data_IF_069720856478
#
_entry.id   IF_069720856478
#
_cell.length_a   1.000
_cell.length_b   1.000
_cell.length_c   1.000
_cell.angle_alpha   90.00
_cell.angle_beta   90.00
_cell.angle_gamma   90.00
#
_symmetry.space_group_name_H-M   'P 1'
#
loop_
_entity.id
_entity.type
_entity.pdbx_description
1 polymer ?
#
# COMPACT_ATOMS: atom_id res chain seq x y z
N UNK A 1 -24.17 14.25 -0.95
CA UNK A 1 -23.65 13.32 -2.16
C UNK A 1 -22.21 13.92 -2.16
N UNK A 2 -20.90 13.33 -2.47
CA UNK A 2 -19.65 13.80 -2.69
C UNK A 2 -19.29 13.73 -3.98
N UNK A 3 -18.55 14.56 -4.18
CA UNK A 3 -18.08 14.85 -5.47
C UNK A 3 -17.42 13.89 -6.46
N UNK A 4 -17.47 13.73 -7.26
CA UNK A 4 -16.83 12.62 -8.10
C UNK A 4 -16.01 13.26 -9.21
N UNK A 5 -14.67 12.55 -9.15
CA UNK A 5 -13.62 13.28 -10.31
C UNK A 5 -13.37 12.74 -11.54
N UNK A 6 -13.15 12.95 -12.48
CA UNK A 6 -12.99 12.35 -14.04
C UNK A 6 -11.73 11.74 -14.10
N UNK A 7 -11.85 10.98 -14.36
CA UNK A 7 -10.69 10.10 -15.28
C UNK A 7 -10.14 11.01 -16.54
N UNK A 8 -8.58 10.97 -15.91
CA UNK A 8 -7.81 11.38 -17.36
C UNK A 8 -7.01 10.12 -17.58
N UNK A 9 -7.33 10.25 -19.03
CA UNK A 9 -6.49 8.92 -19.92
C UNK A 9 -4.98 9.53 -20.21
N UNK A 10 -3.81 8.56 -20.17
CA UNK A 10 -2.85 9.08 -20.11
C UNK A 10 -2.30 9.19 -21.54
N UNK A 11 -2.15 10.48 -22.34
CA UNK A 11 -2.42 10.63 -23.71
C UNK A 11 -1.41 10.47 -24.54
N UNK A 12 -0.06 10.91 -23.97
CA UNK A 12 1.48 10.81 -24.40
C UNK A 12 2.16 9.65 -24.62
N UNK A 13 2.16 9.65 -26.19
CA UNK A 13 3.37 9.62 -27.23
C UNK A 13 4.25 7.94 -27.33
N UNK A 14 3.83 7.28 -25.87
CA UNK A 14 4.71 5.88 -26.15
C UNK A 14 3.82 4.71 -26.41
N UNK A 15 3.15 4.61 -27.37
CA UNK A 15 2.68 3.50 -28.18
C UNK A 15 2.71 1.94 -27.41
N UNK A 16 3.90 2.15 -26.20
CA UNK A 16 4.06 0.68 -25.12
C UNK A 16 3.82 0.96 -24.04
N UNK A 17 2.73 2.09 -23.28
CA UNK A 17 2.54 2.31 -22.29
C UNK A 17 0.99 1.76 -22.04
N UNK A 18 1.04 0.96 -21.94
CA UNK A 18 -0.66 0.24 -21.92
C UNK A 18 -0.93 -0.44 -20.81
N UNK A 19 -2.05 -0.94 -20.30
CA UNK A 19 -2.90 -1.90 -19.10
C UNK A 19 -2.89 -3.03 -19.81
N UNK A 20 -2.66 -4.68 -19.04
CA UNK A 20 -2.89 -6.13 -19.56
C UNK A 20 -3.40 -6.08 -20.76
N UNK A 21 -4.54 -5.49 -21.41
CA UNK A 21 -5.13 -5.37 -22.54
C UNK A 21 -4.71 -4.84 -23.39
N UNK A 22 -3.91 -3.77 -23.20
CA UNK A 22 -3.79 -2.64 -24.43
C UNK A 22 -4.38 -1.16 -24.36
N UNK A 23 -5.07 -1.27 -23.83
CA UNK A 23 -5.92 0.12 -23.62
C UNK A 23 -4.73 0.94 -22.82
N UNK A 24 -5.36 2.19 -23.19
CA UNK A 24 -3.95 3.23 -22.25
C UNK A 24 -4.51 3.24 -20.89
N UNK A 25 -3.22 3.66 -19.64
CA UNK A 25 -3.42 3.86 -18.20
C UNK A 25 -4.62 5.05 -18.13
N UNK A 26 -4.63 5.19 -17.37
CA UNK A 26 -5.32 7.04 -16.27
C UNK A 26 -5.44 6.64 -15.12
N UNK A 27 -5.25 8.12 -14.57
CA UNK A 27 -5.61 8.71 -13.61
C UNK A 27 -6.76 9.48 -13.14
N UNK A 28 -7.44 9.40 -11.95
CA UNK A 28 -8.22 10.74 -11.46
C UNK A 28 -7.12 11.83 -10.82
N UNK A 29 -7.55 12.86 -11.02
CA UNK A 29 -7.72 14.00 -10.26
C UNK A 29 -7.62 15.01 -10.22
N UNK A 30 -7.71 15.40 -9.02
CA UNK A 30 -8.11 16.74 -8.04
C UNK A 30 -7.56 17.60 -7.71
N UNK A 31 -7.06 19.38 -8.00
CA UNK A 31 -6.44 20.23 -8.32
C UNK A 31 -6.83 20.87 -6.84
N UNK A 32 -5.33 20.46 -5.88
CA UNK A 32 -5.35 21.78 -4.83
C UNK A 32 -5.62 22.99 -5.47
N UNK A 33 -5.66 23.85 -3.96
CA UNK A 33 -5.93 25.13 -3.71
C UNK A 33 -5.45 25.10 -2.36
N UNK A 34 -5.67 26.83 -2.35
CA UNK A 34 -4.62 27.54 -1.51
C UNK A 34 -3.72 27.57 -0.94
N UNK A 35 -3.13 27.21 0.36
CA UNK A 35 -1.96 26.65 0.95
C UNK A 35 -1.53 25.21 0.17
N UNK A 36 -2.61 24.13 -0.05
CA UNK A 36 -2.16 22.96 -0.58
C UNK A 36 -2.02 23.34 -2.07
N UNK A 37 -1.97 24.58 -2.67
CA UNK A 37 -1.83 24.09 -4.62
C UNK A 37 -0.95 23.55 -4.24
N UNK A 38 0.47 23.93 -4.00
CA UNK A 38 1.97 23.50 -4.70
C UNK A 38 2.28 22.13 -4.01
N UNK A 39 0.98 21.60 -3.09
CA UNK A 39 0.96 19.84 -2.34
C UNK A 39 0.59 18.84 -3.17
N UNK A 40 1.40 17.78 -3.46
CA UNK A 40 0.74 16.92 -4.12
C UNK A 40 0.74 15.57 -3.60
N UNK A 41 -0.63 15.09 -3.78
CA UNK A 41 -1.05 13.32 -2.96
C UNK A 41 -1.18 12.54 -4.31
N UNK A 42 -0.32 11.15 -4.28
CA UNK A 42 -0.23 10.68 -5.72
C UNK A 42 -0.43 9.18 -5.11
N UNK A 43 -2.06 8.71 -4.51
CA UNK A 43 -2.36 7.52 -4.11
C UNK A 43 -2.33 6.45 -5.35
N UNK A 44 -1.61 5.21 -5.26
CA UNK A 44 -1.31 4.02 -6.01
C UNK A 44 -2.44 2.84 -5.94
N UNK A 45 -3.35 3.06 -6.80
CA UNK A 45 -5.17 2.11 -6.21
C UNK A 45 -4.34 0.78 -6.17
N UNK A 46 -4.82 -0.82 -5.20
CA UNK A 46 -3.94 -1.95 -5.25
C UNK A 46 -5.02 -2.78 -5.87
N UNK A 47 -4.91 -3.75 -5.51
CA UNK A 47 -5.99 -5.17 -6.36
C UNK A 47 -5.73 -6.12 -6.41
N UNK A 48 -4.32 -6.81 -5.87
CA UNK A 48 -3.81 -7.96 -6.30
C UNK A 48 -2.90 -8.66 -7.43
N UNK A 49 -2.70 -9.26 -7.56
CA UNK A 49 -1.53 -9.57 -9.18
C UNK A 49 -2.89 -11.25 -10.14
N UNK A 50 -1.59 -10.75 -10.79
CA UNK A 50 -1.89 -12.20 -11.32
C UNK A 50 -0.44 -12.76 -12.03
N UNK A 51 -0.30 -14.22 -11.72
CA UNK A 51 1.11 -14.30 -11.68
C UNK A 51 1.22 -15.22 -12.29
N UNK A 52 0.16 -16.03 -13.63
CA UNK A 52 0.37 -17.10 -14.43
C UNK A 52 -0.67 -16.31 -15.82
N UNK A 53 -0.55 -17.19 -17.08
CA UNK A 53 -1.31 -16.83 -18.24
C UNK A 53 -2.52 -17.17 -18.03
N UNK A 54 -2.82 -17.77 -17.09
CA UNK A 54 -4.45 -18.49 -17.13
C UNK A 54 -4.73 -17.04 -16.54
N UNK A 55 -4.44 -16.59 -15.63
CA UNK A 55 -5.47 -15.60 -14.43
C UNK A 55 -5.21 -14.23 -15.03
N UNK A 56 -3.88 -14.10 -15.82
CA UNK A 56 -3.36 -12.29 -16.11
C UNK A 56 -4.79 -12.62 -17.50
N UNK A 57 -5.02 -13.64 -18.27
CA UNK A 57 -5.85 -12.96 -19.48
C UNK A 57 -7.05 -13.31 -18.71
N UNK A 58 -7.76 -14.02 -17.81
CA UNK A 58 -9.00 -13.63 -16.78
C UNK A 58 -8.86 -12.21 -16.29
N UNK A 59 -7.94 -11.51 -15.84
CA UNK A 59 -7.83 -10.43 -15.15
C UNK A 59 -8.06 -9.05 -16.53
N UNK A 60 -7.36 -9.39 -17.65
CA UNK A 60 -7.21 -8.12 -18.77
C UNK A 60 -9.26 -7.44 -18.70
N UNK A 61 -9.72 -9.09 -18.50
CA UNK A 61 -11.06 -8.10 -18.75
C UNK A 61 -11.88 -8.04 -17.93
N UNK A 62 -10.99 -7.18 -17.15
CA UNK A 62 -11.98 -6.38 -15.82
C UNK A 62 -11.00 -4.69 -15.64
N UNK A 63 -11.80 -4.21 -15.21
CA UNK A 63 -11.17 -3.01 -14.38
C UNK A 63 -9.79 -2.80 -13.89
N UNK A 64 -9.23 -3.91 -13.44
CA UNK A 64 -7.53 -4.72 -13.27
C UNK A 64 -7.12 -4.37 -14.13
N UNK A 65 -7.66 -4.67 -15.41
CA UNK A 65 -6.33 -5.46 -16.50
C UNK A 65 -6.32 -4.02 -17.53
N UNK A 66 -7.70 -3.60 -17.85
CA UNK A 66 -8.13 -2.58 -19.10
C UNK A 66 -8.85 -1.21 -18.18
N UNK A 67 -8.67 -0.25 -19.02
CA UNK A 67 -9.41 0.93 -19.05
C UNK A 67 -11.00 1.20 -19.68
N UNK A 68 -11.15 0.13 -20.73
CA UNK A 68 -12.67 0.18 -20.70
C UNK A 68 -13.56 0.13 -20.41
N UNK A 69 -13.19 -0.55 -18.56
CA UNK A 69 -13.88 -0.99 -17.33
C UNK A 69 -13.39 -0.19 -16.74
N UNK A 70 -12.82 0.86 -16.54
CA UNK A 70 -12.82 1.67 -15.02
C UNK A 70 -13.80 2.58 -15.31
N UNK A 71 -14.21 2.83 -14.06
CA UNK A 71 -15.30 3.87 -13.83
C UNK A 71 -15.08 5.62 -14.42
N UNK A 72 -15.60 6.20 -15.16
CA UNK A 72 -15.17 7.48 -15.70
C UNK A 72 -15.15 8.82 -14.52
N UNK A 73 -15.75 8.23 -13.60
CA UNK A 73 -15.99 9.16 -12.29
C UNK A 73 -15.49 8.04 -11.29
N UNK A 74 -15.27 9.12 -10.36
CA UNK A 74 -15.26 7.95 -8.78
C UNK A 74 -15.13 8.96 -7.66
N UNK A 75 -15.62 8.64 -6.86
CA UNK A 75 -15.29 9.96 -5.38
C UNK A 75 -14.18 9.16 -4.66
N UNK A 76 -13.43 10.57 -4.37
CA UNK A 76 -12.15 10.34 -3.42
C UNK A 76 -12.94 10.49 -1.88
N UNK A 77 -12.10 10.19 -1.41
CA UNK A 77 -13.10 9.57 0.46
C UNK A 77 -11.49 9.61 1.07
N UNK A 78 -11.31 9.22 2.57
CA UNK A 78 -10.17 8.65 3.76
C UNK A 78 -9.29 9.80 3.05
N UNK A 79 -8.05 9.21 3.18
CA UNK A 79 -6.79 10.29 2.57
C UNK A 79 -6.76 11.06 1.67
N UNK A 80 -8.10 10.77 0.63
CA UNK A 80 -8.47 11.24 -1.23
C UNK A 80 -9.02 12.29 -0.79
N UNK A 81 -10.21 12.55 0.43
CA UNK A 81 -11.22 13.62 0.76
C UNK A 81 -10.68 14.81 0.47
N UNK A 82 -11.38 15.54 -0.18
CA UNK A 82 -11.97 16.88 -0.26
C UNK A 82 -12.58 17.88 1.07
N UNK A 83 -13.24 17.22 1.87
CA UNK A 83 -13.48 18.00 3.10
C UNK A 83 -12.50 17.78 4.07
N UNK A 84 -12.28 19.52 4.34
CA UNK A 84 -11.30 19.06 6.05
C UNK A 84 -12.04 18.91 7.10
N UNK A 85 -13.06 18.19 7.71
CA UNK A 85 -13.79 17.53 8.24
C UNK A 85 -13.05 16.13 8.35
N UNK A 86 -12.68 15.86 7.34
CA UNK A 86 -13.01 14.33 6.56
C UNK A 86 -11.83 14.05 6.67
N UNK A 87 -10.42 14.99 6.12
CA UNK A 87 -9.42 14.94 6.12
C UNK A 87 -8.59 16.03 6.02
N UNK A 88 -8.34 16.85 7.31
CA UNK A 88 -7.81 18.09 7.54
C UNK A 88 -6.33 18.56 7.07
N UNK A 89 -5.75 17.27 6.51
CA UNK A 89 -4.34 17.51 6.32
C UNK A 89 -4.34 17.71 4.95
N UNK A 90 -4.60 16.77 4.16
CA UNK A 90 -4.71 16.61 2.74
C UNK A 90 -6.08 17.34 1.83
N UNK A 91 -6.59 17.85 2.38
CA UNK A 91 -7.93 18.37 1.54
C UNK A 91 -7.77 19.46 0.81
N UNK A 92 -6.86 19.95 0.79
CA UNK A 92 -6.35 21.09 -0.38
C UNK A 92 -5.74 21.43 -0.94
N UNK A 93 -4.95 19.55 -1.31
CA UNK A 93 -3.96 19.23 -1.75
C UNK A 93 -4.48 19.12 -3.18
N UNK A 94 -3.37 18.86 -4.14
CA UNK A 94 -3.89 17.89 -5.50
C UNK A 94 -3.57 16.61 -5.42
N UNK A 95 -4.51 16.17 -5.61
CA UNK A 95 -4.97 14.31 -5.32
C UNK A 95 -4.85 13.99 -6.84
N UNK A 96 -4.20 12.89 -6.74
CA UNK A 96 -4.57 11.78 -7.95
C UNK A 96 -4.39 10.57 -7.51
N UNK A 97 -5.76 9.79 -8.05
CA UNK A 97 -5.25 8.32 -7.99
C UNK A 97 -4.90 7.33 -9.27
N UNK A 98 -3.87 7.07 -9.44
CA UNK A 98 -3.07 6.33 -10.00
C UNK A 98 -4.37 4.69 -10.52
N UNK A 99 -4.65 4.67 -11.35
CA UNK A 99 -5.46 3.44 -11.59
C UNK A 99 -4.51 2.23 -11.85
N UNK A 100 -5.21 1.01 -11.36
CA UNK A 100 -3.82 -0.20 -11.29
C UNK A 100 -4.72 -0.87 -12.56
N UNK A 101 -3.94 -1.38 -13.58
CA UNK A 101 -4.02 -2.14 -14.66
C UNK A 101 -2.98 -2.90 -15.15
N UNK A 102 -1.81 -3.31 -14.49
CA UNK A 102 -1.21 -4.02 -14.77
C UNK A 102 -0.60 -5.30 -14.62
N UNK A 103 -1.50 -5.37 -12.57
CA UNK A 103 -1.32 -6.40 -12.15
C UNK A 103 0.15 -7.02 -11.51
N UNK A 104 1.05 -6.41 -11.38
CA UNK A 104 2.36 -6.25 -10.85
C UNK A 104 2.91 -5.17 -10.02
N UNK A 105 2.14 -4.72 -9.48
CA UNK A 105 2.72 -3.40 -8.55
C UNK A 105 3.48 -2.27 -9.24
N UNK A 106 2.83 -1.74 -10.61
CA UNK A 106 3.70 -1.02 -11.23
C UNK A 106 4.99 -1.57 -11.60
N UNK A 107 5.41 -2.76 -11.36
CA UNK A 107 6.73 -2.84 -11.88
C UNK A 107 6.93 -3.90 -12.55
N UNK A 108 5.92 -4.78 -13.30
CA UNK A 108 6.71 -5.53 -14.62
C UNK A 108 6.93 -4.28 -15.73
N UNK A 109 8.10 -5.34 -16.67
CA UNK A 109 8.01 -4.63 -18.00
C UNK A 109 8.74 -5.43 -18.92
N UNK A 110 7.14 -6.09 -19.67
CA UNK A 110 7.66 -7.58 -20.56
C UNK A 110 6.21 -7.91 -21.27
N UNK A 111 6.13 -8.45 -22.16
CA UNK A 111 4.86 -9.41 -22.57
C UNK A 111 4.49 -10.19 -22.94
N UNK A 112 3.30 -11.20 -23.01
CA UNK A 112 2.88 -12.30 -23.66
C UNK A 112 2.38 -12.16 -24.89
N UNK A 113 3.16 -12.30 -25.81
CA UNK A 113 2.79 -12.25 -27.36
C UNK A 113 1.16 -13.01 -27.88
N UNK A 114 1.62 -14.29 -27.39
CA UNK A 114 0.48 -15.59 -27.46
C UNK A 114 -0.52 -15.19 -27.06
N UNK A 115 -0.77 -14.85 -25.63
CA UNK A 115 -2.08 -14.66 -25.03
C UNK A 115 -2.41 -12.87 -25.05
N UNK A 116 -1.52 -12.36 -25.71
CA UNK A 116 -1.91 -10.75 -26.03
C UNK A 116 -1.96 -10.24 -24.44
N UNK A 117 -0.73 -10.23 -23.86
CA UNK A 117 -0.83 -9.72 -22.78
C UNK A 117 0.39 -8.48 -22.70
N UNK A 118 -0.13 -7.54 -22.02
CA UNK A 118 0.98 -6.42 -21.63
C UNK A 118 1.53 -5.86 -20.09
N UNK A 119 2.73 -6.51 -20.02
CA UNK A 119 2.90 -6.53 -18.28
C UNK A 119 3.86 -4.69 -18.12
N UNK A 120 3.14 -3.85 -18.30
CA UNK A 120 3.78 -2.56 -18.51
C UNK A 120 4.03 -1.64 -16.83
N UNK A 121 3.43 -2.07 -16.19
CA UNK A 121 3.68 -1.69 -14.88
C UNK A 121 4.79 -0.51 -14.63
N UNK A 122 6.20 -0.98 -14.68
CA UNK A 122 6.58 0.04 -15.00
C UNK A 122 6.89 1.32 -15.69
N UNK A 123 6.32 0.98 -16.94
CA UNK A 123 6.60 2.31 -17.85
C UNK A 123 4.97 2.88 -17.75
N UNK A 124 4.15 2.43 -16.65
CA UNK A 124 2.86 3.21 -16.46
C UNK A 124 3.14 4.23 -15.12
N UNK A 125 3.92 3.47 -14.43
CA UNK A 125 4.04 4.27 -13.73
C UNK A 125 5.19 5.76 -14.49
N UNK A 126 6.14 5.24 -14.76
CA UNK A 126 6.69 6.51 -15.17
C UNK A 126 6.29 7.88 -15.77
N UNK A 127 5.29 7.10 -16.89
CA UNK A 127 4.67 8.05 -17.68
C UNK A 127 3.33 8.88 -17.21
N UNK A 128 2.56 8.25 -15.62
CA UNK A 128 1.95 8.75 -14.81
C UNK A 128 3.00 10.03 -14.27
N UNK A 129 4.42 9.65 -13.93
CA UNK A 129 4.81 10.73 -13.16
C UNK A 129 5.21 11.80 -14.13
N UNK A 130 5.72 11.32 -15.32
CA UNK A 130 5.88 12.91 -16.39
C UNK A 130 4.84 13.63 -16.36
N UNK A 131 3.82 12.90 -16.87
CA UNK A 131 2.42 13.88 -17.24
C UNK A 131 2.03 14.78 -16.18
N UNK A 132 2.06 13.87 -14.92
CA UNK A 132 1.91 14.93 -13.57
C UNK A 132 2.72 16.05 -13.37
N UNK A 133 4.24 15.71 -13.20
CA UNK A 133 4.92 16.78 -13.63
C UNK A 133 4.93 17.82 -14.71
N UNK A 134 4.68 17.21 -16.01
CA UNK A 134 4.36 18.33 -16.76
C UNK A 134 3.04 19.24 -16.55
N UNK A 135 1.94 18.54 -15.54
CA UNK A 135 0.71 19.24 -14.39
C UNK A 135 1.29 19.83 -13.71
N UNK A 136 2.31 20.35 -13.57
CA UNK A 136 2.81 21.46 -12.41
C UNK A 136 3.60 20.07 -10.96
N UNK A 137 3.30 19.21 -11.05
CA UNK A 137 3.79 18.49 -10.12
C UNK A 137 5.50 18.65 -9.33
N UNK A 138 5.94 18.63 -11.10
CA UNK A 138 7.58 19.26 -10.40
C UNK A 138 8.28 20.71 -9.87
N UNK A 139 6.86 21.69 -9.63
CA UNK A 139 6.80 22.72 -8.76
C UNK A 139 6.01 22.68 -7.28
N UNK A 140 6.29 20.95 -7.06
CA UNK A 140 5.81 20.99 -5.31
C UNK A 140 6.84 21.17 -4.62
N UNK A 141 6.26 21.82 -3.53
CA UNK A 141 6.81 22.12 -2.58
C UNK A 141 6.93 20.62 -1.48
N UNK A 142 5.58 19.96 -1.12
CA UNK A 142 5.44 18.68 -0.72
C UNK A 142 4.92 17.77 -1.49
N UNK A 143 5.25 16.71 -1.41
CA UNK A 143 4.70 15.42 -2.52
C UNK A 143 5.18 14.27 -1.49
N UNK A 144 3.71 13.70 -1.63
CA UNK A 144 2.95 11.87 -0.44
C UNK A 144 2.79 11.06 -1.77
N UNK A 145 3.66 10.19 -1.58
CA UNK A 145 3.13 9.11 -2.40
C UNK A 145 2.98 8.39 -1.45
N UNK A 146 1.74 7.89 -2.14
CA UNK A 146 0.47 6.61 -1.04
C UNK A 146 -0.39 5.65 -1.68
N UNK A 147 -0.73 4.47 -1.76
CA UNK A 147 -0.46 3.62 -1.87
C UNK A 147 -1.03 2.15 -0.87
N UNK A 148 -2.56 1.32 -1.54
CA UNK A 148 -2.89 0.21 -0.44
C UNK A 148 -2.88 -0.50 -1.11
N UNK A 149 -2.49 -1.88 -0.41
CA UNK A 149 -2.44 -3.54 -0.95
C UNK A 149 -1.08 -3.21 -2.15
N UNK A 150 -1.54 -3.71 -2.97
CA UNK A 150 -0.85 -3.88 -4.00
C UNK A 150 -0.05 -2.72 -4.52
N UNK A 151 -0.87 -1.53 -4.44
CA UNK A 151 -0.47 -0.29 -4.51
C UNK A 151 0.10 0.05 -3.10
N UNK A 152 0.28 -0.42 -2.25
CA UNK A 152 1.01 -0.12 -0.96
C UNK A 152 2.28 -0.45 -1.18
N UNK A 153 2.71 -1.98 -1.72
CA UNK A 153 3.70 -2.59 -2.20
C UNK A 153 4.57 -1.66 -3.07
N UNK A 154 3.84 -1.25 -4.02
CA UNK A 154 4.49 -0.60 -5.26
C UNK A 154 4.75 0.84 -4.26
N UNK A 155 4.01 1.70 -3.52
CA UNK A 155 4.62 2.79 -3.00
C UNK A 155 6.30 2.30 -2.21
N UNK A 156 5.96 1.08 -1.81
CA UNK A 156 7.76 1.07 -0.68
C UNK A 156 8.98 0.59 -2.17
N UNK A 157 8.48 -0.16 -3.54
CA UNK A 157 9.01 -0.06 -4.22
C UNK A 157 10.04 1.05 -4.99
N UNK A 158 8.75 2.04 -4.63
CA UNK A 158 9.11 3.13 -5.90
C UNK A 158 9.25 4.33 -5.46
N UNK A 159 9.40 4.45 -3.36
CA UNK A 159 9.46 5.84 -2.94
C UNK A 159 10.66 6.18 -2.84
N UNK A 160 11.83 5.47 -3.33
CA UNK A 160 12.86 6.37 -3.58
C UNK A 160 13.01 6.98 -5.01
N UNK A 161 12.48 6.10 -6.00
CA UNK A 161 12.71 7.04 -7.31
C UNK A 161 11.35 7.87 -7.45
N UNK A 162 10.61 7.99 -6.68
CA UNK A 162 9.56 8.87 -5.88
C UNK A 162 10.19 10.34 -5.71
N UNK A 163 11.32 10.24 -4.87
CA UNK A 163 11.78 11.48 -4.31
C UNK A 163 12.51 11.60 -4.83
N UNK A 164 13.34 10.86 -6.00
CA UNK A 164 14.10 11.51 -7.05
C UNK A 164 14.15 12.26 -8.37
N UNK A 165 12.33 12.32 -7.87
CA UNK A 165 12.07 13.33 -9.08
C UNK A 165 12.06 14.88 -8.54
N UNK A 166 12.11 14.73 -7.84
CA UNK A 166 12.03 16.39 -7.11
C UNK A 166 13.38 16.96 -6.86
N UNK A 167 13.24 18.53 -7.14
CA UNK A 167 14.58 18.76 -6.20
C UNK A 167 14.45 18.66 -5.03
N UNK A 168 15.90 19.08 -4.13
CA UNK A 168 16.17 18.75 -3.00
C UNK A 168 15.63 19.65 -2.07
N UNK A 169 15.16 20.24 -2.27
CA UNK A 169 13.81 21.83 -1.51
C UNK A 169 12.61 20.95 -1.33
N UNK A 170 11.72 20.11 -2.18
CA UNK A 170 11.01 19.52 -2.21
C UNK A 170 10.81 18.39 -0.83
N UNK A 171 10.09 18.28 -0.36
CA UNK A 171 9.68 17.81 1.36
C UNK A 171 8.89 16.26 0.29
N UNK A 172 9.79 15.18 0.23
CA UNK A 172 9.30 14.08 -0.59
C UNK A 172 8.82 13.04 0.73
N UNK A 173 7.76 12.26 0.82
CA UNK A 173 7.55 11.45 1.95
C UNK A 173 6.43 10.41 0.98
N UNK A 174 6.54 8.80 1.62
CA UNK A 174 5.68 8.10 1.52
C UNK A 174 4.90 7.47 2.27
N UNK A 175 3.52 6.93 2.28
CA UNK A 175 3.20 6.06 3.07
C UNK A 175 2.31 4.49 2.17
N UNK A 176 2.88 3.77 2.95
CA UNK A 176 2.49 2.29 2.49
C UNK A 176 1.30 1.84 3.17
N UNK A 177 0.18 1.91 3.03
CA UNK A 177 -1.18 1.29 3.60
C UNK A 177 -1.26 -0.39 3.38
N UNK A 178 -1.52 -1.48 4.06
CA UNK A 178 -1.87 -2.71 3.77
C UNK A 178 -0.98 -3.01 2.41
N UNK A 179 0.57 -2.82 2.75
CA UNK A 179 1.57 -3.13 1.30
C UNK A 179 2.80 -4.02 2.27
N UNK A 180 2.72 -4.24 3.65
CA UNK A 180 3.95 -4.91 4.35
C UNK A 180 3.10 -6.42 4.20
N UNK A 181 3.35 -6.96 3.01
CA UNK A 181 3.23 -8.28 2.47
C UNK A 181 4.10 -8.73 3.34
N UNK A 182 4.31 -10.32 4.20
CA UNK A 182 5.66 -10.91 4.63
C UNK A 182 5.46 -12.26 3.76
N UNK A 183 6.75 -12.96 3.70
CA UNK A 183 7.25 -14.10 3.23
C UNK A 183 6.95 -15.20 4.66
N UNK A 184 5.94 -15.72 4.82
CA UNK A 184 5.77 -16.29 5.73
C UNK A 184 5.30 -18.09 5.21
N UNK A 185 5.33 -19.29 5.61
CA UNK A 185 4.93 -20.88 5.22
C UNK A 185 3.43 -20.42 5.75
N UNK A 186 2.47 -21.02 4.56
CA UNK A 186 0.90 -20.98 5.47
C UNK A 186 0.70 -21.99 5.88
N UNK A 187 -0.92 -22.60 5.99
CA UNK A 187 -1.50 -23.44 7.28
C UNK A 187 -0.70 -25.18 6.92
N UNK A 188 -0.31 -24.79 5.56
CA UNK A 188 -0.20 -26.24 5.32
C UNK A 188 1.70 -26.51 5.17
N UNK A 189 2.33 -25.51 5.64
CA UNK A 189 3.79 -25.31 5.63
C UNK A 189 4.38 -24.90 4.34
N UNK A 190 3.33 -24.80 3.22
CA UNK A 190 3.86 -24.56 1.98
C UNK A 190 4.46 -22.94 1.71
N UNK A 191 4.46 -22.59 0.85
CA UNK A 191 5.20 -20.88 0.73
C UNK A 191 3.81 -20.34 -0.55
N UNK A 192 3.11 -19.84 0.11
CA UNK A 192 1.63 -19.87 -1.04
C UNK A 192 2.06 -18.02 -1.48
N UNK A 193 2.33 -17.14 -1.09
CA UNK A 193 2.85 -15.95 -1.38
C UNK A 193 3.89 -15.93 -1.95
N UNK A 194 5.03 -16.38 -1.52
CA UNK A 194 6.36 -16.70 -2.52
C UNK A 194 6.14 -17.17 -3.70
N UNK A 195 5.25 -18.38 -3.81
CA UNK A 195 4.78 -18.84 -5.49
C UNK A 195 4.04 -17.89 -6.21
N UNK A 196 3.50 -16.64 -5.60
CA UNK A 196 2.55 -16.01 -6.24
C UNK A 196 3.21 -14.95 -6.82
N UNK A 197 4.50 -14.28 -5.68
CA UNK A 197 5.27 -13.63 -6.16
C UNK A 197 6.34 -13.81 -6.88
N UNK A 198 6.81 -15.13 -7.13
CA UNK A 198 7.58 -15.91 -7.92
C UNK A 198 7.20 -15.63 -9.38
N UNK A 199 6.02 -15.80 -9.43
CA UNK A 199 5.32 -16.03 -11.01
C UNK A 199 4.36 -14.30 -11.72
N UNK A 200 4.86 -13.62 -10.11
CA UNK A 200 4.65 -12.52 -10.73
C UNK A 200 6.25 -12.13 -11.68
N UNK A 201 7.20 -12.11 -10.95
CA UNK A 201 8.44 -11.99 -10.82
C UNK A 201 9.13 -12.17 -12.19
N UNK A 202 8.65 -13.27 -12.27
CA UNK A 202 9.44 -14.15 -13.77
C UNK A 202 8.56 -13.60 -14.73
N UNK A 203 7.06 -13.99 -14.31
CA UNK A 203 5.92 -13.37 -15.66
C UNK A 203 6.07 -12.34 -15.96
N UNK A 204 6.19 -11.70 -15.72
CA UNK A 204 5.78 -9.63 -15.55
C UNK A 204 7.50 -8.94 -15.89
N UNK A 205 8.77 -9.93 -16.15
CA UNK A 205 9.95 -9.10 -15.95
C UNK A 205 10.12 -7.96 -14.79
N UNK A 206 9.86 -8.57 -13.64
CA UNK A 206 10.06 -7.62 -12.33
C UNK A 206 11.02 -7.56 -12.13
N UNK A 207 12.07 -8.47 -11.97
CA UNK A 207 13.35 -8.59 -11.46
C UNK A 207 14.62 -7.27 -12.27
N UNK A 208 14.23 -6.76 -13.45
CA UNK A 208 15.09 -5.21 -13.95
C UNK A 208 14.99 -3.88 -13.23
N UNK A 209 13.28 -4.08 -12.34
CA UNK A 209 12.91 -2.82 -12.33
C UNK A 209 12.86 -3.07 -10.55
N UNK A 210 13.30 -3.95 -9.57
CA UNK A 210 13.64 -3.81 -8.44
C UNK A 210 14.97 -3.06 -8.13
N UNK A 211 14.50 -2.74 -6.91
CA UNK A 211 16.18 -1.57 -6.01
C UNK A 211 17.27 -2.76 -5.92
N UNK A 212 18.34 -2.60 -6.95
CA UNK A 212 19.90 -3.15 -6.93
C UNK A 212 20.09 -3.21 -5.97
N UNK A 213 20.24 -2.39 -4.50
CA UNK A 213 20.89 -2.77 -3.24
C UNK A 213 20.28 -4.23 -2.75
N UNK A 214 18.90 -4.87 -3.19
CA UNK A 214 18.74 -5.99 -2.70
C UNK A 214 18.76 -6.73 -3.57
N UNK A 215 18.54 -6.78 -4.98
CA UNK A 215 18.89 -7.61 -5.68
C UNK A 215 20.56 -8.06 -6.21
N UNK A 216 21.61 -7.23 -5.54
CA UNK A 216 22.85 -7.53 -5.45
C UNK A 216 23.10 -8.61 -4.52
N UNK A 217 22.16 -8.91 -3.68
CA UNK A 217 22.79 -10.36 -2.51
C UNK A 217 21.22 -11.05 -2.49
N UNK A 218 20.23 -11.06 -3.19
CA UNK A 218 18.87 -11.06 -2.44
C UNK A 218 18.36 -11.86 -4.04
N UNK A 219 18.06 -13.04 -4.12
CA UNK A 219 16.99 -13.74 -5.31
C UNK A 219 15.75 -12.49 -5.45
N UNK A 220 15.14 -11.92 -6.96
CA UNK A 220 14.63 -11.20 -7.21
C UNK A 220 13.23 -11.47 -6.48
N UNK A 221 12.76 -12.32 -6.49
CA UNK A 221 11.13 -12.70 -6.02
C UNK A 221 11.61 -12.08 -4.03
N UNK A 222 13.04 -12.61 -3.50
CA UNK A 222 12.95 -12.41 -1.98
C UNK A 222 13.43 -10.39 -2.29
N UNK A 223 13.55 -9.92 -3.01
CA UNK A 223 13.38 -8.53 -3.40
C UNK A 223 11.82 -7.67 -3.25
N UNK A 224 11.03 -8.36 -3.83
CA UNK A 224 9.64 -8.42 -4.14
C UNK A 224 8.92 -7.56 -2.51
N UNK A 225 9.40 -8.55 -1.96
CA UNK A 225 9.09 -8.80 -0.15
C UNK A 225 9.34 -7.48 0.27
N UNK A 226 8.55 -6.61 0.87
CA UNK A 226 8.78 -5.48 1.27
C UNK A 226 9.98 -5.82 2.88
N UNK A 227 10.06 -6.61 3.64
CA UNK A 227 10.51 -7.23 4.73
C UNK A 227 12.12 -6.73 4.40
N UNK A 228 12.56 -7.19 3.13
CA UNK A 228 14.08 -7.16 2.59
C UNK A 228 14.14 -6.07 1.93
N UNK A 229 13.38 -4.93 2.23
CA UNK A 229 13.64 -3.58 1.64
C UNK A 229 13.74 -2.23 2.88
N UNK A 230 12.74 -2.73 3.47
CA UNK A 230 12.02 -1.07 4.23
C UNK A 230 13.22 -0.54 5.15
N UNK A 231 14.45 -1.42 5.58
CA UNK A 231 15.36 -0.66 6.56
C UNK A 231 16.27 -0.07 6.29
N UNK A 232 16.61 -0.35 4.64
CA UNK A 232 17.41 0.24 3.65
C UNK A 232 16.76 1.58 3.10
N UNK A 233 15.74 1.62 3.15
CA UNK A 233 14.98 2.89 2.54
C UNK A 233 15.78 4.29 2.62
N UNK A 234 16.37 5.63 1.67
CA UNK A 234 16.24 6.98 1.62
C UNK A 234 15.38 7.74 2.18
N UNK A 235 14.49 7.55 1.01
CA UNK A 235 13.01 8.31 1.75
C UNK A 235 12.50 8.35 2.73
N UNK A 236 11.58 8.90 3.50
CA UNK A 236 10.62 8.75 5.00
C UNK A 236 9.97 7.79 4.51
N UNK A 237 9.37 7.03 4.89
CA UNK A 237 7.89 5.54 4.70
C UNK A 237 7.61 5.86 5.95
N UNK A 238 6.19 5.77 6.03
CA UNK A 238 5.34 5.38 6.41
C UNK A 238 4.73 4.33 6.94
N UNK A 239 4.05 3.19 7.07
CA UNK A 239 3.79 1.99 7.55
C UNK A 239 2.79 1.85 8.04
N UNK A 240 1.01 2.00 7.32
CA UNK A 240 0.18 1.55 7.78
C UNK A 240 -0.33 0.03 7.43
N UNK A 241 -0.22 -0.56 8.94
CA UNK A 241 -0.93 -2.42 8.04
C UNK A 241 -1.41 -2.62 9.34
N UNK A 242 -2.39 -3.88 9.36
CA UNK A 242 -3.00 -4.73 10.19
C UNK A 242 -2.17 -6.09 10.89
N UNK A 243 -1.57 -6.03 11.52
CA UNK A 243 -0.90 -7.45 12.32
C UNK A 243 -2.09 -8.33 11.92
N UNK A 244 -2.99 -8.28 11.25
CA UNK A 244 -3.83 -9.27 11.19
C UNK A 244 -4.55 -9.07 9.81
N UNK A 245 -3.88 -8.85 8.43
CA UNK A 245 -4.32 -8.38 7.56
C UNK A 245 -4.70 -9.13 6.81
N UNK A 246 -6.16 -8.96 6.87
CA UNK A 246 -7.36 -10.07 6.35
C UNK A 246 -7.00 -10.40 4.99
N UNK A 247 -6.26 -9.94 3.84
CA UNK A 247 -6.08 -9.92 2.78
C UNK A 247 -4.76 -11.41 2.66
N UNK A 248 -3.90 -10.97 3.42
CA UNK A 248 -2.92 -12.38 3.46
C UNK A 248 -3.63 -13.34 4.27
N UNK A 249 -3.96 -13.64 5.47
CA UNK A 249 -4.92 -14.30 6.13
C UNK A 249 -5.36 -15.38 4.88
N UNK A 250 -6.45 -14.68 4.36
CA UNK A 250 -7.11 -15.36 3.38
C UNK A 250 -6.66 -16.07 1.74
N UNK A 251 -5.63 -15.03 1.36
CA UNK A 251 -4.80 -15.35 0.23
C UNK A 251 -3.50 -15.73 0.15
N UNK A 252 -2.64 -15.98 1.73
CA UNK A 252 -2.05 -16.21 1.89
C UNK A 252 -1.38 -17.50 2.82
N UNK A 253 -2.22 -17.26 3.91
CA UNK A 253 -2.11 -18.04 5.18
C UNK A 253 -2.58 -19.14 5.05
N UNK A 254 -3.84 -19.16 4.84
CA UNK A 254 -5.17 -19.77 4.95
C UNK A 254 -6.05 -20.16 3.48
N UNK A 255 -5.48 -20.19 2.28
CA UNK A 255 -6.07 -19.88 1.22
C UNK A 255 -6.94 -21.52 1.22
N UNK A 256 -7.71 -21.53 0.05
CA UNK A 256 -8.79 -22.99 0.14
C UNK A 256 -7.82 -24.20 -0.17
N UNK A 257 -6.50 -23.41 -1.19
CA UNK A 257 -5.58 -24.61 -1.62
C UNK A 257 -4.68 -25.37 -0.58
N UNK A 258 -4.51 -24.34 0.61
CA UNK A 258 -3.63 -25.01 2.43
C UNK A 258 -4.68 -25.49 2.97
N UNK A 259 -6.07 -25.61 3.07
CA UNK A 259 -6.82 -25.77 3.90
C UNK A 259 -7.75 -26.93 3.01
N UNK A 260 -7.43 -27.77 2.41
CA UNK A 260 -8.06 -28.51 1.86
C UNK A 260 -9.39 -29.56 2.89
N UNK A 261 -8.80 -29.54 4.10
CA UNK A 261 -10.09 -30.17 5.15
C UNK A 261 -10.50 -29.34 5.47
N UNK A 262 -11.06 -27.75 5.11
CA UNK A 262 -11.75 -26.56 5.74
C UNK A 262 -11.79 -26.06 7.25
N UNK A 263 -10.53 -26.68 7.82
CA UNK A 263 -10.65 -26.13 9.19
C UNK A 263 -10.60 -24.81 9.05
N UNK A 264 -9.89 -24.26 8.32
CA UNK A 264 -9.73 -22.34 8.18
C UNK A 264 -10.96 -21.66 7.63
N UNK A 265 -11.76 -22.71 7.06
CA UNK A 265 -12.84 -21.98 6.68
C UNK A 265 -13.61 -21.28 7.52
N UNK A 266 -14.46 -21.43 8.39
CA UNK A 266 -14.92 -20.52 9.24
C UNK A 266 -14.29 -19.57 9.88
N UNK A 267 -13.13 -19.76 10.04
CA UNK A 267 -12.16 -18.67 11.14
C UNK A 267 -11.92 -17.32 9.88
N UNK A 268 -11.63 -17.84 9.13
CA UNK A 268 -10.82 -16.87 7.50
C UNK A 268 -11.96 -16.23 7.12
N UNK A 269 -13.39 -16.34 7.20
CA UNK A 269 -14.29 -15.58 7.18
C UNK A 269 -15.07 -15.18 7.58
N UNK A 270 -14.74 -15.21 9.18
CA UNK A 270 -14.93 -14.78 10.52
C UNK A 270 -14.16 -14.54 11.48
N UNK A 271 -13.21 -13.98 11.65
CA UNK A 271 -12.58 -14.13 12.63
C UNK A 271 -12.87 -14.47 14.44
N UNK A 272 -14.27 -14.42 14.58
CA UNK A 272 -14.97 -14.88 15.91
C UNK A 272 -14.88 -15.79 15.97
N UNK A 273 -15.05 -16.71 14.69
CA UNK A 273 -14.87 -18.25 15.17
C UNK A 273 -13.66 -18.89 14.99
N UNK A 274 -12.53 -18.47 14.70
CA UNK A 274 -11.25 -18.81 14.71
C UNK A 274 -10.82 -19.76 16.68
N UNK A 275 -10.48 -20.87 16.73
CA UNK A 275 -10.59 -21.61 17.63
C UNK A 275 -8.87 -21.00 17.76
N UNK A 276 -8.65 -21.48 19.30
CA UNK A 276 -8.04 -20.99 20.45
C UNK A 276 -6.12 -21.09 19.32
N UNK A 277 -6.12 -22.22 18.57
CA UNK A 277 -5.20 -22.91 17.99
C UNK A 277 -4.93 -22.03 16.88
N UNK A 278 -5.72 -21.51 16.31
CA UNK A 278 -5.64 -20.80 15.10
C UNK A 278 -5.71 -19.47 15.32
N UNK A 279 -5.89 -18.58 16.19
CA UNK A 279 -5.62 -17.32 17.02
C UNK A 279 -4.32 -17.24 17.09
N UNK A 280 -3.75 -18.77 17.74
CA UNK A 280 -2.30 -18.44 18.37
C UNK A 280 -1.24 -18.97 16.80
N UNK A 281 -1.71 -19.50 16.06
CA UNK A 281 -1.14 -19.18 14.64
C UNK A 281 -1.11 -17.52 14.26
N UNK A 282 -1.97 -16.92 14.10
CA UNK A 282 -2.15 -16.04 13.72
C UNK A 282 -1.51 -14.81 14.55
N UNK A 283 -1.16 -15.03 16.38
CA UNK A 283 0.15 -14.21 16.90
C UNK A 283 1.14 -14.84 16.27
N UNK A 284 1.55 -15.78 16.18
CA UNK A 284 2.18 -15.75 15.23
C UNK A 284 3.15 -15.38 14.33
N UNK A 285 2.23 -15.22 13.08
CA UNK A 285 2.19 -14.48 12.01
C UNK A 285 2.58 -13.24 12.62
N UNK A 286 1.65 -12.54 13.91
CA UNK A 286 2.18 -10.76 13.97
C UNK A 286 3.06 -10.92 14.47
N UNK A 287 3.77 -11.63 15.28
CA UNK A 287 5.03 -11.35 16.03
C UNK A 287 6.23 -11.65 14.71
N UNK A 288 6.03 -12.49 13.61
CA UNK A 288 7.09 -12.43 12.53
C UNK A 288 7.15 -10.84 11.71
N UNK A 289 5.62 -10.23 11.72
CA UNK A 289 5.67 -8.76 11.42
C UNK A 289 6.32 -7.46 12.44
N UNK A 290 6.19 -7.67 13.60
CA UNK A 290 6.88 -6.73 14.48
C UNK A 290 8.41 -7.04 14.31
N UNK A 291 8.86 -8.37 14.23
CA UNK A 291 10.39 -8.58 13.94
C UNK A 291 10.97 -7.79 12.87
N UNK A 292 9.74 -8.32 11.45
CA UNK A 292 10.40 -7.68 9.92
C UNK A 292 10.63 -6.39 10.13
N UNK A 293 9.57 -5.28 11.08
CA UNK A 293 10.14 -3.92 10.91
C UNK A 293 10.82 -3.58 12.29
N UNK A 294 11.25 -4.17 12.97
CA UNK A 294 12.35 -3.89 14.49
C UNK A 294 13.73 -2.83 13.42
N UNK A 295 14.45 -3.51 12.43
CA UNK A 295 15.38 -2.75 12.14
C UNK A 295 14.75 -1.03 11.30
N UNK A 296 13.07 -1.01 10.68
CA UNK A 296 12.57 -0.05 10.10
C UNK A 296 12.69 0.89 11.21
N UNK A 297 12.50 1.09 12.17
CA UNK A 297 12.19 1.51 13.25
C UNK A 297 13.65 2.51 13.92
N UNK A 298 14.64 2.00 13.33
CA UNK A 298 15.54 2.15 14.20
C UNK A 298 15.96 3.88 13.51
N UNK A 299 15.44 3.89 12.39
CA UNK A 299 15.81 5.17 11.40
C UNK A 299 14.63 6.54 11.89
N UNK A 300 15.51 7.02 12.82
CA UNK A 300 13.84 7.82 13.16
C UNK A 300 13.33 8.63 12.22
N UNK A 301 13.68 8.69 10.99
CA UNK A 301 12.62 9.24 9.57
C UNK A 301 11.45 8.62 9.65
N UNK A 302 11.34 7.91 9.98
CA UNK A 302 10.81 6.54 9.61
C UNK A 302 9.46 6.63 10.39
N UNK A 303 8.12 6.07 10.22
CA UNK A 303 7.07 6.07 10.72
C UNK A 303 6.27 4.99 10.67
N UNK A 304 5.44 3.83 12.12
CA UNK A 304 4.76 3.30 12.06
C UNK A 304 3.35 2.73 12.37
N UNK A 305 2.38 2.71 11.85
CA UNK A 305 1.13 2.03 12.87
C UNK A 305 0.89 0.60 12.30
N UNK A 306 1.03 -0.28 12.76
CA UNK A 306 0.31 -1.42 13.57
C UNK A 306 -0.68 -1.37 14.57
N UNK A 307 -1.96 -1.87 13.86
CA UNK A 307 -2.62 -2.31 14.90
C UNK A 307 -3.44 -3.81 14.67
N UNK A 308 -3.93 -4.18 15.95
CA UNK A 308 -4.32 -5.33 15.53
C UNK A 308 -5.90 -5.64 15.46
N UNK A 309 -6.04 -4.99 14.43
CA UNK A 309 -8.19 -5.58 13.39
C UNK A 309 -7.29 -6.56 12.59
N UNK A 310 -8.10 -7.25 12.41
CA UNK A 310 -8.74 -7.85 11.04
C UNK A 310 -8.73 -6.72 9.89
N UNK A 311 -8.17 -6.19 9.09
CA UNK A 311 -8.30 -5.12 7.87
C UNK A 311 -7.88 -5.14 7.16
N UNK A 312 -7.95 -4.50 5.81
CA UNK A 312 -7.31 -4.42 4.88
C UNK A 312 -7.37 -2.99 4.27
N UNK A 313 -6.75 -1.96 3.66
CA UNK A 313 -6.61 -0.77 3.07
C UNK A 313 -7.49 -0.13 3.97
N UNK A 314 -6.81 0.94 5.34
CA UNK A 314 -7.43 1.51 6.30
C UNK A 314 -7.58 3.42 6.07
N UNK A 315 -6.53 3.54 5.18
CA UNK A 315 -6.17 4.93 4.62
C UNK A 315 -7.80 5.82 3.61
N UNK A 316 -8.21 5.08 2.58
CA UNK A 316 -8.86 5.25 1.58
C UNK A 316 -10.01 5.11 2.17
N UNK A 317 -10.63 4.59 3.36
CA UNK A 317 -11.80 4.32 3.88
C UNK A 317 -12.07 5.44 5.24
N UNK A 318 -13.22 5.99 5.01
CA UNK A 318 -13.09 6.97 5.75
C UNK A 318 -13.75 6.91 7.25
N UNK A 319 -14.30 5.73 7.67
CA UNK A 319 -14.72 4.80 8.77
C UNK A 319 -13.25 4.59 9.57
N UNK A 320 -11.92 4.48 8.78
CA UNK A 320 -10.75 4.14 9.35
C UNK A 320 -9.88 4.87 9.16
N UNK A 321 -9.88 6.19 8.46
CA UNK A 321 -9.01 7.50 8.56
C UNK A 321 -9.17 8.30 9.10
N UNK A 322 -10.24 8.71 9.47
CA UNK A 322 -10.82 9.68 10.51
C UNK A 322 -12.13 9.64 11.11
N UNK A 323 -12.62 8.87 11.76
CA UNK A 323 -13.26 9.09 12.45
C UNK A 323 -13.55 9.30 13.70
N UNK A 324 -14.80 9.77 14.16
CA UNK A 324 -15.15 10.34 15.46
C UNK A 324 -14.21 9.38 17.26
N UNK A 325 -14.26 7.97 16.55
CA UNK A 325 -13.72 6.81 17.37
C UNK A 325 -12.18 7.00 17.13
N UNK A 326 -11.82 7.80 16.78
CA UNK A 326 -10.37 7.88 16.56
C UNK A 326 -9.52 8.15 17.16
N UNK A 327 -8.00 7.58 17.60
CA UNK A 327 -7.36 7.98 18.67
C UNK A 327 -6.38 8.86 19.15
N UNK A 328 -6.27 9.17 20.22
CA UNK A 328 -5.18 10.21 20.66
C UNK A 328 -4.18 9.46 21.76
N UNK A 329 -3.09 9.55 20.85
CA UNK A 329 -1.77 9.15 21.48
C UNK A 329 -1.15 10.44 22.22
N UNK A 330 -1.06 11.05 23.37
CA UNK A 330 -0.29 11.75 23.95
C UNK A 330 -1.48 13.32 24.08
N UNK A 331 -2.33 13.38 24.14
CA UNK A 331 -3.20 14.38 24.17
C UNK A 331 -3.47 14.83 22.81
N UNK A 332 -2.98 14.49 21.44
CA UNK A 332 -3.19 15.04 20.72
C UNK A 332 -3.62 13.34 19.76
N UNK A 333 -4.98 13.74 19.05
CA UNK A 333 -5.38 12.32 18.31
C UNK A 333 -4.16 12.40 17.17
N UNK A 334 -4.19 10.70 17.32
CA UNK A 334 -3.28 10.26 16.26
C UNK A 334 -4.20 10.26 14.99
N UNK A 335 -4.52 11.06 14.34
CA UNK A 335 -3.88 11.03 13.11
C UNK A 335 -2.51 10.62 12.90
N UNK A 336 -2.39 9.64 11.41
CA UNK A 336 -0.68 9.52 11.31
C UNK A 336 -0.33 10.65 10.80
N UNK A 337 -0.97 11.83 11.62
CA UNK A 337 -0.35 13.43 11.00
C UNK A 337 -0.72 14.38 12.30
N UNK A 338 0.17 14.58 12.97
CA UNK A 338 0.38 16.07 13.81
C UNK A 338 1.16 16.00 15.28
N UNK A 339 2.16 16.05 14.87
CA UNK A 339 3.20 16.54 16.03
C UNK A 339 3.95 17.58 15.13
N UNK A 340 3.21 18.81 14.56
CA UNK A 340 3.78 19.86 14.73
C UNK A 340 5.05 20.34 14.48
N UNK A 341 5.56 21.27 12.90
CA UNK A 341 6.89 21.52 12.29
C UNK A 341 6.92 20.56 11.48
N UNK A 342 7.94 20.68 10.39
CA UNK A 342 8.60 19.99 9.55
C UNK A 342 10.18 19.68 9.80
N UNK A 343 9.72 19.41 11.22
CA UNK A 343 11.04 19.00 11.92
C UNK A 343 10.86 17.31 11.96
N UNK A 344 10.97 16.43 11.24
CA UNK A 344 12.05 15.50 11.22
C UNK A 344 13.34 15.31 11.80
N UNK A 345 13.33 16.06 13.00
CA UNK A 345 14.91 16.59 13.72
C UNK A 345 14.42 15.22 14.73
N UNK A 346 15.70 15.12 15.00
CA UNK A 346 16.11 13.44 15.69
C UNK A 346 16.51 13.52 16.90
N UNK A 347 15.10 14.15 17.96
CA UNK A 347 15.49 14.58 19.03
C UNK A 347 14.97 14.05 20.62
N UNK A 348 13.79 13.20 20.24
CA UNK A 348 12.41 13.05 20.49
C UNK A 348 11.80 11.55 21.34
N UNK A 349 13.03 10.70 21.29
CA UNK A 349 12.62 9.24 21.61
C UNK A 349 13.29 9.81 23.14
N UNK A 350 12.63 10.33 24.09
CA UNK A 350 12.58 10.69 25.39
C UNK A 350 12.01 9.21 26.17
N UNK A 351 12.47 8.06 26.70
CA UNK A 351 12.27 7.24 27.54
C UNK A 351 10.81 6.26 27.60
N UNK A 352 10.66 5.54 27.11
CA UNK A 352 9.94 4.62 28.00
C UNK A 352 9.75 4.67 29.04
N UNK A 353 8.22 5.00 29.78
CA UNK A 353 7.83 4.27 31.11
C UNK A 353 6.50 4.44 30.80
N UNK A 354 6.11 3.24 31.76
CA UNK A 354 4.84 2.90 32.20
C UNK A 354 3.61 3.77 32.80
N UNK A 355 2.70 3.53 32.35
CA UNK A 355 1.36 4.18 32.73
C UNK A 355 0.12 5.26 31.85
N UNK A 356 -1.43 4.37 32.01
CA UNK A 356 -2.62 5.21 32.20
C UNK A 356 -2.76 5.60 31.17
N UNK A 357 -3.98 4.86 30.05
CA UNK A 357 -5.30 5.50 29.77
C UNK A 357 -4.81 5.91 28.22
N UNK A 358 -5.41 4.66 27.45
CA UNK A 358 -5.48 4.59 26.02
C UNK A 358 -6.57 4.35 25.40
N UNK A 359 -6.68 5.48 24.02
CA UNK A 359 -7.77 5.17 23.29
C UNK A 359 -6.84 5.10 22.02
N UNK A 360 -7.50 4.17 20.80
CA UNK A 360 -6.22 3.58 19.81
C UNK A 360 -7.29 3.64 18.08
N UNK A 361 -6.89 3.87 16.90
CA UNK A 361 -7.58 3.65 15.86
C UNK A 361 -8.93 3.14 15.66
N UNK A 362 -10.10 4.19 15.11
CA UNK A 362 -11.42 3.65 15.11
C UNK A 362 -11.78 2.48 13.89
N UNK A 363 -11.53 1.35 14.48
CA UNK A 363 -12.27 0.27 14.03
C UNK A 363 -11.36 -1.14 15.01
N UNK A 364 -11.56 -1.28 16.21
CA UNK A 364 -11.59 -2.82 17.00
C UNK A 364 -12.38 -2.95 17.93
N UNK A 365 -13.57 -2.03 17.95
CA UNK A 365 -14.19 -1.51 19.53
C UNK A 365 -15.78 -2.96 19.55
N UNK A 366 -15.63 -3.59 18.79
CA UNK A 366 -17.18 -4.21 18.44
C UNK A 366 -17.00 -5.61 18.70
N UNK A 367 -15.62 -5.86 18.93
CA UNK A 367 -15.68 -8.26 19.26
C UNK A 367 -14.45 -8.30 19.86
N UNK A 368 -14.28 -8.94 21.28
CA UNK A 368 -13.76 -9.90 21.55
C UNK A 368 -11.95 -9.22 22.14
N UNK A 369 -11.93 -9.44 23.83
CA UNK A 369 -10.91 -9.66 24.35
C UNK A 369 -9.42 -9.59 24.56
N UNK A 370 -8.94 -8.10 24.60
CA UNK A 370 -7.05 -7.94 25.22
C UNK A 370 -6.87 -9.04 26.23
N UNK A 371 -6.44 -9.97 26.03
CA UNK A 371 -6.05 -10.61 27.62
C UNK A 371 -4.84 -10.03 27.81
N UNK A 372 -3.85 -9.26 28.56
CA UNK A 372 -2.78 -9.22 28.53
C UNK A 372 -2.47 -10.39 29.85
N UNK A 373 -1.29 -10.68 29.05
CA UNK A 373 -0.19 -11.77 29.90
C UNK A 373 0.95 -10.95 30.56
N UNK A 374 0.84 -10.55 31.86
CA UNK A 374 1.92 -10.40 32.71
C UNK A 374 2.75 -11.59 32.63
N UNK A 375 4.30 -11.09 32.53
CA UNK A 375 5.19 -12.07 33.58
C UNK A 375 5.65 -10.86 34.25
#
# INVERSE_FOLDING_TARGET
MGQCWNLYVILFVFLITVCLDGTLPGYHLHRGHGSGANSWLIQLEGGGWCDNIRNCVYRKKSRRGSSNYMEKQIQFTGILSDKAQANPDFFNWNRVKLRYCDGGSFSGDSQDKAAGLQFRGERIWRAAMDDLKAKGMQNAKQALLSGCSAGGLAVILRCDEFSNLFSRTTKVKCLSDAGLFLDTPDVSGGHTIRNLYNGVVQLQGVRNNLPHMCTDHLNPTSCFFPQNLISEMKTPLFIVNAAYDIWQVQSSLAPPSADPSGYWHECRLNHGRCTPAQILFLQGFRDQMLRAVSGFLNARKNGLFINSCFAHCQTERQDTWFADNSPVINKKVTQASHETEFNLDSSLFGSFTSRNNSRVLASCVTSLLCFTYKK
#
